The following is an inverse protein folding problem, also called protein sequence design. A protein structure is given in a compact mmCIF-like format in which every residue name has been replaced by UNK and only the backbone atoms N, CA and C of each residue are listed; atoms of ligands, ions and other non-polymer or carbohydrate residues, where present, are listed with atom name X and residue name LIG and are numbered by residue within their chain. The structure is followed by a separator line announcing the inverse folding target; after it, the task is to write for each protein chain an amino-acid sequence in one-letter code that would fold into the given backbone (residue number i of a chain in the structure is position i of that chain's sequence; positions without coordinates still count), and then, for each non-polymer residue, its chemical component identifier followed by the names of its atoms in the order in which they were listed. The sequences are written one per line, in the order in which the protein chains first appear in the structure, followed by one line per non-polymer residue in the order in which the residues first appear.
data_IF_277429433876
#
_entry.id   IF_277429433876
#
_cell.length_a   1.000
_cell.length_b   1.000
_cell.length_c   1.000
_cell.angle_alpha   90.00
_cell.angle_beta   90.00
_cell.angle_gamma   90.00
#
_symmetry.space_group_name_H-M   'P 1'
#
loop_
_entity.id
_entity.type
_entity.pdbx_description
1 polymer ?
#
# COMPACT_ATOMS: atom_id res chain seq x y z
N UNK A 1 43.33 -36.25 23.27
CA UNK A 1 43.65 -35.37 22.36
C UNK A 1 42.18 -35.16 21.08
N UNK A 2 41.09 -34.97 21.67
CA UNK A 2 39.98 -35.05 20.51
C UNK A 2 38.71 -33.71 21.01
N UNK A 3 39.59 -32.33 20.18
CA UNK A 3 38.27 -31.28 20.53
C UNK A 3 36.79 -31.80 19.30
N UNK A 4 35.80 -31.32 20.00
CA UNK A 4 35.11 -31.76 19.63
C UNK A 4 34.65 -29.84 18.96
N UNK A 5 34.65 -29.63 17.84
CA UNK A 5 34.76 -28.51 17.46
C UNK A 5 32.96 -28.22 17.39
N UNK A 6 31.98 -27.33 18.71
CA UNK A 6 31.37 -26.72 19.08
C UNK A 6 30.73 -26.03 17.77
N UNK A 7 30.36 -26.36 16.32
CA UNK A 7 29.51 -25.65 15.32
C UNK A 7 28.28 -24.60 16.26
N UNK A 8 28.80 -23.52 16.46
CA UNK A 8 27.32 -22.55 17.31
C UNK A 8 27.51 -21.78 15.44
N UNK A 9 26.20 -22.38 14.52
CA UNK A 9 25.97 -21.53 14.12
C UNK A 9 25.76 -20.28 14.76
N UNK A 10 25.62 -19.08 14.41
CA UNK A 10 24.93 -17.79 14.76
C UNK A 10 24.24 -17.30 13.90
N UNK A 11 22.83 -18.15 14.23
CA UNK A 11 21.61 -17.52 13.36
C UNK A 11 20.31 -17.43 14.09
N UNK A 12 19.84 -16.18 14.11
CA UNK A 12 18.46 -15.62 14.33
C UNK A 12 18.02 -15.69 15.89
N UNK A 13 18.21 -15.16 16.74
CA UNK A 13 17.98 -15.77 18.35
C UNK A 13 16.66 -14.64 18.01
N UNK A 14 15.59 -15.10 17.59
CA UNK A 14 13.80 -14.68 17.88
C UNK A 14 13.13 -15.97 17.22
N UNK A 15 12.12 -15.57 17.58
CA UNK A 15 10.97 -17.02 17.88
C UNK A 15 11.10 -16.86 16.07
N UNK A 16 10.32 -18.10 15.53
CA UNK A 16 10.46 -18.56 14.09
C UNK A 16 9.03 -18.26 13.46
N UNK A 17 9.38 -17.28 12.60
CA UNK A 17 8.32 -17.01 12.18
C UNK A 17 7.68 -17.86 10.54
N UNK A 18 6.29 -18.25 10.97
CA UNK A 18 5.48 -18.86 9.91
C UNK A 18 4.53 -18.67 8.92
N UNK A 19 4.37 -18.46 8.18
CA UNK A 19 3.16 -17.98 6.68
C UNK A 19 2.29 -19.10 6.42
N UNK A 20 1.40 -18.55 6.48
CA UNK A 20 0.20 -19.67 5.85
C UNK A 20 -0.97 -18.46 5.70
N UNK A 21 -1.84 -19.61 4.48
CA UNK A 21 -3.26 -18.76 4.35
C UNK A 21 -3.95 -18.81 5.12
N UNK A 22 -4.92 -17.90 5.25
CA UNK A 22 -5.99 -17.89 6.64
C UNK A 22 -7.25 -17.59 5.68
N UNK A 23 -8.62 -17.75 6.58
CA UNK A 23 -9.64 -17.49 6.39
C UNK A 23 -9.61 -15.96 5.69
N UNK A 24 -10.95 -15.61 4.69
CA UNK A 24 -10.55 -14.21 4.61
C UNK A 24 -11.42 -13.38 5.60
N UNK A 25 -12.11 -13.78 6.27
CA UNK A 25 -13.07 -13.22 7.48
C UNK A 25 -11.82 -12.80 8.41
N UNK A 26 -11.02 -13.89 9.19
CA UNK A 26 -9.99 -13.78 9.80
C UNK A 26 -9.06 -12.70 9.79
N UNK A 27 -8.66 -12.71 8.47
CA UNK A 27 -7.68 -11.88 7.40
C UNK A 27 -8.32 -10.46 7.80
N UNK A 28 -9.59 -9.92 7.60
CA UNK A 28 -10.20 -8.81 7.29
C UNK A 28 -10.64 -8.37 8.50
N UNK A 29 -10.55 -9.22 9.77
CA UNK A 29 -10.93 -8.80 11.31
C UNK A 29 -9.75 -8.20 11.90
N UNK A 30 -8.85 -9.17 11.27
CA UNK A 30 -7.06 -8.24 11.59
C UNK A 30 -7.03 -6.48 11.08
N UNK A 31 -6.76 -7.02 9.53
CA UNK A 31 -7.13 -5.72 8.86
C UNK A 31 -7.73 -4.29 9.75
N UNK A 32 -9.06 -4.90 9.69
CA UNK A 32 -9.66 -3.74 10.02
C UNK A 32 -9.08 -3.01 11.65
N UNK A 33 -8.56 -4.07 12.47
CA UNK A 33 -8.55 -3.44 14.08
C UNK A 33 -7.28 -2.93 13.96
N UNK A 34 -6.13 -3.64 13.22
CA UNK A 34 -4.79 -2.81 13.57
C UNK A 34 -3.84 -1.94 11.83
N UNK A 35 -4.86 -2.40 10.53
CA UNK A 35 -4.32 -1.68 9.30
C UNK A 35 -5.22 -0.15 9.48
N UNK A 36 -4.21 0.90 8.79
CA UNK A 36 -4.39 2.10 8.82
C UNK A 36 -6.12 3.04 8.26
N UNK A 37 -6.00 2.00 7.20
CA UNK A 37 -7.01 2.39 6.45
C UNK A 37 -7.73 1.11 6.19
N UNK A 38 -9.14 0.78 6.44
CA UNK A 38 -10.38 0.14 6.83
C UNK A 38 -10.61 -0.76 5.31
N UNK A 39 -10.79 0.57 4.52
CA UNK A 39 -11.42 -0.63 3.35
C UNK A 39 -10.04 -1.37 2.59
N UNK A 40 -10.81 -2.44 2.17
CA UNK A 40 -10.34 -3.52 1.35
C UNK A 40 -10.50 -3.33 -0.02
N UNK A 41 -9.08 -3.91 -1.06
CA UNK A 41 -9.15 -3.75 -1.67
C UNK A 41 -10.14 -5.13 -2.51
N UNK A 42 -11.32 -5.03 -3.76
CA UNK A 42 -11.96 -5.84 -4.42
C UNK A 42 -11.77 -7.20 -4.77
N UNK A 43 -10.23 -7.25 -5.27
CA UNK A 43 -9.18 -7.95 -5.85
C UNK A 43 -8.46 -8.25 -5.22
N UNK A 44 -8.40 -8.57 -4.11
CA UNK A 44 -7.40 -9.51 -3.29
C UNK A 44 -8.29 -10.71 -4.09
N UNK A 45 -6.84 -11.56 -3.39
CA UNK A 45 -6.94 -13.43 -3.87
C UNK A 45 -6.64 -14.00 -2.62
N UNK A 46 -5.51 -13.80 -2.23
CA UNK A 46 -4.57 -14.47 -0.97
C UNK A 46 -4.57 -13.80 -0.03
N UNK A 47 -4.68 -14.32 1.33
CA UNK A 47 -4.83 -13.76 2.84
C UNK A 47 -3.84 -14.34 3.08
N UNK A 48 -2.90 -14.06 3.97
CA UNK A 48 -1.51 -14.62 4.17
C UNK A 48 -1.14 -13.99 6.04
N UNK A 49 -1.72 -15.11 7.09
CA UNK A 49 -1.14 -14.77 8.70
C UNK A 49 0.12 -15.05 8.66
N UNK A 50 0.56 -14.34 9.40
CA UNK A 50 2.18 -14.13 9.90
C UNK A 50 2.12 -14.86 11.56
N UNK A 51 2.93 -15.47 11.83
CA UNK A 51 3.10 -16.47 13.13
C UNK A 51 4.19 -16.32 13.65
N UNK A 52 4.48 -15.87 14.55
CA UNK A 52 5.35 -16.32 16.20
C UNK A 52 4.68 -16.93 17.43
N UNK A 53 5.46 -18.55 16.75
CA UNK A 53 4.72 -19.26 17.65
C UNK A 53 3.35 -19.76 17.18
N UNK A 54 2.19 -19.73 17.67
CA UNK A 54 0.67 -19.65 17.66
C UNK A 54 0.48 -18.73 17.35
N UNK A 55 1.22 -17.81 17.72
CA UNK A 55 0.05 -16.41 17.68
C UNK A 55 -0.32 -15.46 16.57
N UNK A 56 -0.90 -14.79 15.88
CA UNK A 56 -1.04 -14.26 14.89
C UNK A 56 -0.54 -12.80 14.60
N UNK A 57 0.93 -12.49 14.46
CA UNK A 57 1.71 -11.26 14.47
C UNK A 57 1.15 -10.37 13.73
N UNK A 58 0.97 -10.84 12.20
CA UNK A 58 0.82 -9.53 11.20
C UNK A 58 0.09 -10.71 9.60
N UNK A 59 -0.86 -9.72 9.26
CA UNK A 59 -1.69 -10.00 7.82
C UNK A 59 -1.49 -9.69 6.64
N UNK A 60 -1.38 -10.06 5.49
CA UNK A 60 -1.02 -9.34 4.27
C UNK A 60 -2.07 -9.71 3.37
N UNK A 61 -2.76 -8.95 2.94
CA UNK A 61 -3.91 -9.43 1.50
C UNK A 61 -2.59 -9.02 0.20
N UNK A 62 -3.26 -10.15 -0.67
CA UNK A 62 -2.53 -9.97 -1.46
C UNK A 62 -4.19 -10.12 -2.91
N UNK A 63 -3.22 -9.39 -4.26
CA UNK A 63 -4.23 -9.43 -5.21
C UNK A 63 -4.13 -8.04 -5.93
N UNK A 64 -4.87 -7.19 -6.58
CA UNK A 64 -4.26 -6.23 -7.03
C UNK A 64 -5.73 -5.10 -7.03
N UNK A 65 -4.64 -3.70 -6.86
CA UNK A 65 -5.51 -2.82 -7.17
C UNK A 65 -6.54 -2.54 -8.24
N UNK A 66 -6.72 -1.21 -9.15
CA UNK A 66 -8.42 -1.15 -9.46
C UNK A 66 -8.02 -1.39 -11.00
N UNK A 67 -6.83 -1.24 -11.78
CA UNK A 67 -6.99 -1.38 -12.80
C UNK A 67 -5.51 -2.51 -13.29
N UNK A 68 -5.00 -3.53 -13.06
CA UNK A 68 -4.37 -4.19 -12.89
C UNK A 68 -3.38 -4.62 -14.22
N UNK A 69 -3.96 -5.04 -15.04
CA UNK A 69 -3.44 -4.78 -16.46
C UNK A 69 -2.73 -3.53 -16.84
N UNK A 70 -3.52 -2.18 -16.75
CA UNK A 70 -3.12 -0.90 -17.26
C UNK A 70 -1.81 -0.64 -16.31
N UNK A 71 -1.84 -1.00 -15.04
CA UNK A 71 -0.73 -1.15 -14.05
C UNK A 71 0.81 -1.29 -14.76
N UNK A 72 0.46 -2.77 -14.58
CA UNK A 72 2.14 -3.33 -15.12
C UNK A 72 2.22 -2.73 -16.54
N UNK A 73 1.52 -2.65 -17.56
CA UNK A 73 1.95 -2.10 -19.03
C UNK A 73 2.78 -0.77 -18.71
N UNK A 74 1.81 0.10 -17.54
CA UNK A 74 2.67 1.22 -17.38
C UNK A 74 3.77 1.54 -16.91
N UNK A 75 4.33 -0.02 -16.33
CA UNK A 75 5.90 0.42 -15.33
C UNK A 75 6.17 -0.93 -16.15
N UNK A 76 6.00 -1.21 -17.17
CA UNK A 76 6.59 -2.07 -18.57
C UNK A 76 5.96 -1.89 -19.41
N UNK A 77 6.22 -0.69 -19.99
CA UNK A 77 5.87 -0.73 -21.62
C UNK A 77 6.29 -1.12 -22.52
N UNK A 78 7.82 -1.48 -22.40
CA UNK A 78 8.83 -2.38 -23.58
C UNK A 78 8.13 -4.06 -23.39
N UNK A 79 7.29 -4.71 -22.78
CA UNK A 79 6.88 -5.87 -22.13
C UNK A 79 5.89 -6.31 -22.35
N UNK A 80 5.08 -6.95 -22.84
CA UNK A 80 4.16 -7.87 -23.22
C UNK A 80 3.29 -8.68 -22.14
N UNK A 81 3.35 -7.96 -20.56
CA UNK A 81 3.21 -8.33 -19.79
C UNK A 81 1.31 -8.30 -19.38
N UNK A 82 0.81 -9.23 -18.34
CA UNK A 82 -0.58 -9.26 -17.91
C UNK A 82 -0.49 -9.43 -16.74
N UNK A 83 -2.25 -9.41 -15.77
CA UNK A 83 -2.35 -8.90 -14.78
C UNK A 83 -2.06 -10.11 -13.65
N UNK A 84 -1.82 -11.41 -14.49
CA UNK A 84 -1.40 -12.71 -13.71
C UNK A 84 0.23 -12.65 -13.71
N UNK A 85 1.32 -11.61 -13.85
CA UNK A 85 2.40 -11.50 -13.80
C UNK A 85 3.01 -10.88 -12.65
N UNK A 86 1.78 -10.26 -11.93
CA UNK A 86 1.91 -9.92 -10.58
C UNK A 86 1.34 -10.31 -9.50
N UNK A 87 1.68 -10.35 -8.15
CA UNK A 87 0.45 -9.52 -7.22
C UNK A 87 1.06 -8.42 -6.28
N UNK A 88 0.16 -7.43 -6.14
CA UNK A 88 0.20 -6.50 -4.99
C UNK A 88 0.54 -6.52 -3.96
N UNK A 89 0.60 -6.28 -3.17
CA UNK A 89 0.42 -6.00 -1.64
C UNK A 89 -0.92 -4.82 -1.18
N UNK A 90 -1.73 -5.10 -1.31
CA UNK A 90 -2.96 -4.42 -1.23
C UNK A 90 -3.46 -3.99 0.51
N UNK A 91 -2.89 -4.88 1.34
CA UNK A 91 -2.87 -4.57 3.07
C UNK A 91 -1.64 -4.83 3.44
N UNK A 92 -0.81 -4.66 4.45
CA UNK A 92 -0.19 -5.17 5.28
C UNK A 92 -0.26 -4.71 6.82
N UNK A 93 -0.64 -4.97 7.68
CA UNK A 93 -0.61 -4.71 9.00
C UNK A 93 0.25 -5.70 9.93
N UNK A 94 0.48 -5.02 11.22
CA UNK A 94 1.22 -6.16 12.39
C UNK A 94 0.58 -5.74 14.01
N UNK A 95 0.57 -6.41 14.69
CA UNK A 95 0.48 -6.05 16.29
C UNK A 95 1.32 -4.61 16.45
N UNK A 96 0.72 -4.32 17.25
CA UNK A 96 1.01 -2.76 17.72
C UNK A 96 2.80 -3.11 18.21
N UNK A 97 2.97 -4.23 18.88
CA UNK A 97 4.41 -4.52 19.48
C UNK A 97 4.70 -4.96 18.60
N UNK A 98 4.33 -5.32 17.51
CA UNK A 98 5.19 -5.98 16.50
C UNK A 98 6.13 -4.47 15.81
N UNK A 99 5.19 -3.49 15.90
CA UNK A 99 5.55 -2.33 14.71
C UNK A 99 6.99 -1.46 15.38
N UNK A 100 6.72 -1.59 16.67
CA UNK A 100 8.19 -1.26 17.32
C UNK A 100 9.71 -2.05 16.76
N UNK A 101 9.27 -2.91 16.61
CA UNK A 101 10.49 -3.92 15.95
C UNK A 101 10.67 -4.00 14.76
N UNK A 102 12.00 -2.98 14.71
CA UNK A 102 12.33 -2.46 13.49
C UNK A 102 12.75 -3.63 12.29
N UNK A 103 13.30 -5.01 12.38
CA UNK A 103 12.75 -5.96 11.76
C UNK A 103 11.59 -6.56 11.03
N UNK A 104 11.05 -6.31 11.79
CA UNK A 104 9.41 -7.53 11.94
C UNK A 104 8.84 -7.42 10.64
N UNK A 105 8.84 -6.11 10.32
CA UNK A 105 8.18 -5.81 8.86
C UNK A 105 9.22 -6.60 7.22
N UNK A 106 10.17 -6.18 7.66
CA UNK A 106 11.22 -6.73 6.88
C UNK A 106 11.75 -8.36 6.79
N UNK A 107 10.93 -9.22 8.12
CA UNK A 107 11.13 -10.90 8.10
C UNK A 107 10.04 -10.96 7.41
N UNK A 108 9.21 -10.68 7.76
CA UNK A 108 7.43 -10.79 7.04
C UNK A 108 7.37 -10.73 5.54
N UNK A 109 8.11 -9.85 4.77
CA UNK A 109 8.09 -9.83 3.53
C UNK A 109 9.83 -10.62 2.99
N UNK A 110 10.55 -11.08 3.68
CA UNK A 110 11.34 -12.34 3.54
C UNK A 110 10.09 -13.60 3.51
N UNK A 111 9.54 -13.65 4.35
CA UNK A 111 8.75 -14.83 4.40
C UNK A 111 7.93 -14.93 3.10
N UNK A 112 7.06 -13.69 2.80
CA UNK A 112 6.08 -13.56 1.93
C UNK A 112 6.42 -13.77 0.68
N UNK A 113 7.71 -13.42 0.02
CA UNK A 113 8.69 -13.57 -1.37
C UNK A 113 9.13 -15.29 -1.19
N UNK A 114 9.09 -16.18 0.13
CA UNK A 114 9.46 -17.46 -0.06
C UNK A 114 8.28 -18.05 -0.73
N UNK A 115 7.33 -17.34 0.27
CA UNK A 115 5.94 -17.98 -0.44
C UNK A 115 5.39 -17.74 -1.25
N UNK A 116 5.56 -16.76 -2.02
CA UNK A 116 5.39 -16.49 -3.27
C UNK A 116 5.66 -17.34 -4.09
N UNK A 117 6.93 -17.95 -4.44
CA UNK A 117 8.20 -18.11 -5.38
C UNK A 117 7.31 -19.86 -5.03
N UNK A 118 7.29 -20.22 -4.17
CA UNK A 118 6.14 -21.27 -3.54
C UNK A 118 5.07 -21.66 -4.25
N UNK A 119 4.55 -21.08 -4.03
CA UNK A 119 3.12 -21.04 -4.54
C UNK A 119 2.38 -20.00 -5.49
N UNK A 120 2.98 -19.27 -6.30
CA UNK A 120 2.65 -18.77 -7.40
C UNK A 120 3.56 -18.69 -8.45
N UNK A 121 3.52 -18.59 -9.88
CA UNK A 121 4.16 -17.99 -10.99
C UNK A 121 4.05 -16.66 -11.18
N UNK A 122 4.35 -16.14 -10.46
CA UNK A 122 4.14 -14.67 -10.50
C UNK A 122 5.58 -14.01 -10.89
N UNK A 123 5.95 -13.53 -11.46
CA UNK A 123 7.04 -12.40 -12.06
C UNK A 123 7.47 -11.60 -11.41
N UNK A 124 6.55 -10.85 -10.44
CA UNK A 124 6.50 -9.65 -9.70
C UNK A 124 5.73 -9.73 -8.34
N UNK A 125 6.12 -8.83 -7.24
CA UNK A 125 5.75 -8.43 -6.15
C UNK A 125 5.54 -6.89 -6.19
N UNK A 126 4.81 -6.37 -6.19
CA UNK A 126 4.41 -5.15 -6.32
C UNK A 126 3.65 -4.38 -5.09
N UNK A 127 4.04 -3.37 -4.82
CA UNK A 127 3.37 -2.37 -3.40
C UNK A 127 3.52 -0.93 -3.59
N UNK A 128 2.27 -0.09 -3.00
CA UNK A 128 2.63 1.40 -3.05
C UNK A 128 2.68 1.63 -1.72
N UNK A 129 3.85 2.34 -1.30
CA UNK A 129 4.18 3.40 0.29
C UNK A 129 3.21 4.68 0.02
N UNK A 130 2.28 4.79 0.97
CA UNK A 130 0.88 5.43 0.86
C UNK A 130 1.99 7.08 1.23
N UNK A 131 1.98 7.71 0.32
CA UNK A 131 3.08 8.96 0.33
C UNK A 131 1.86 10.41 0.82
N UNK A 132 1.17 9.82 0.64
CA UNK A 132 -0.20 11.12 1.63
C UNK A 132 -0.26 10.92 2.83
N UNK A 133 -0.05 9.74 3.28
CA UNK A 133 0.04 9.66 4.49
C UNK A 133 1.28 9.48 5.50
N UNK A 134 2.23 10.09 4.73
CA UNK A 134 3.21 10.49 5.06
C UNK A 134 4.26 9.16 5.12
N UNK A 135 4.08 8.08 4.60
CA UNK A 135 4.79 7.12 4.10
C UNK A 135 5.80 7.04 3.25
N UNK A 136 7.15 7.19 3.35
CA UNK A 136 8.03 6.79 2.19
C UNK A 136 8.13 5.47 1.67
N UNK A 137 7.84 4.27 2.46
CA UNK A 137 7.96 2.70 2.34
C UNK A 137 9.38 2.14 2.87
N UNK A 138 9.65 3.03 3.69
CA UNK A 138 11.30 1.97 4.50
C UNK A 138 11.35 0.55 4.83
N UNK A 139 9.86 0.13 4.65
CA UNK A 139 9.76 -1.47 5.26
C UNK A 139 10.37 -2.42 3.78
N UNK A 140 10.24 -1.85 3.03
CA UNK A 140 9.86 -1.95 1.31
C UNK A 140 11.26 -1.91 0.77
N UNK A 141 12.45 -0.68 0.96
CA UNK A 141 13.42 -0.31 1.24
C UNK A 141 14.01 -1.58 1.65
N UNK A 142 13.78 -1.86 3.46
CA UNK A 142 14.82 -3.12 4.03
C UNK A 142 14.80 -4.36 3.59
N UNK A 143 13.52 -4.40 2.75
CA UNK A 143 13.22 -5.53 2.38
C UNK A 143 14.00 -5.77 0.93
N UNK A 144 14.80 -5.22 -0.20
CA UNK A 144 15.13 -5.10 -0.77
C UNK A 144 14.40 -5.12 -2.36
N UNK A 145 13.24 -4.22 -1.98
CA UNK A 145 12.16 -3.77 -3.19
C UNK A 145 12.80 -3.11 -3.94
N UNK A 146 12.93 -2.91 -4.92
CA UNK A 146 13.30 -1.93 -6.22
C UNK A 146 12.22 -0.18 -6.36
N UNK A 147 12.71 0.65 -5.80
CA UNK A 147 11.89 1.52 -6.25
C UNK A 147 12.11 2.25 -7.46
N UNK A 148 10.59 2.15 -8.07
CA UNK A 148 10.42 2.59 -9.68
C UNK A 148 9.77 3.46 -10.16
N UNK A 149 10.06 4.73 -9.11
CA UNK A 149 9.35 5.76 -9.32
C UNK A 149 7.82 6.40 -8.16
N UNK A 150 7.05 7.68 -8.47
CA UNK A 150 6.03 8.12 -7.88
C UNK A 150 5.29 8.34 -8.40
N UNK A 151 4.07 8.65 -8.27
CA UNK A 151 2.78 9.34 -8.93
C UNK A 151 2.10 10.02 -7.82
N UNK A 152 1.58 11.16 -8.59
CA UNK A 152 0.13 11.83 -7.67
C UNK A 152 -0.69 11.10 -7.51
N UNK A 153 -1.25 11.30 -5.42
CA UNK A 153 -3.04 10.84 -5.82
C UNK A 153 -2.90 12.37 -5.28
N UNK A 154 -4.62 11.78 -4.81
CA UNK A 154 -5.63 12.61 -4.24
C UNK A 154 -6.69 11.77 -3.40
N UNK A 155 -6.88 12.86 -1.96
CA UNK A 155 -7.81 12.48 -1.10
C UNK A 155 -8.60 13.58 -0.93
N UNK A 156 -9.85 13.32 -0.37
CA UNK A 156 -10.80 14.76 0.42
C UNK A 156 -10.39 14.12 2.15
N UNK A 157 -10.50 15.86 2.61
CA UNK A 157 -10.61 15.42 4.39
C UNK A 157 -11.78 16.68 4.28
N UNK A 158 -12.49 16.13 5.62
CA UNK A 158 -13.45 16.54 6.00
C UNK A 158 -13.17 17.69 7.28
N UNK A 159 -13.23 19.08 7.28
CA UNK A 159 -12.34 19.97 8.49
C UNK A 159 -12.92 19.94 9.37
N UNK A 160 -14.01 19.68 9.63
CA UNK A 160 -14.87 19.54 11.04
C UNK A 160 -14.37 18.44 11.89
N UNK A 161 -14.11 17.18 11.09
CA UNK A 161 -13.82 15.84 11.39
C UNK A 161 -12.46 15.12 11.48
N UNK A 162 -12.15 15.87 10.43
CA UNK A 162 -10.67 15.28 9.77
C UNK A 162 -10.93 14.06 9.34
N UNK A 163 -12.07 13.66 8.91
CA UNK A 163 -12.10 11.89 8.20
C UNK A 163 -11.36 12.10 6.87
N UNK A 164 -10.37 11.54 6.36
CA UNK A 164 -9.54 11.05 4.99
C UNK A 164 -10.60 10.31 3.81
N UNK A 165 -11.25 11.14 3.68
CA UNK A 165 -12.36 10.33 2.38
C UNK A 165 -11.68 10.36 1.08
N UNK A 166 -11.22 8.89 0.39
CA UNK A 166 -11.00 8.62 -0.54
C UNK A 166 -11.91 8.77 -2.13
N UNK A 167 -11.51 9.51 -3.07
CA UNK A 167 -12.67 9.36 -4.08
C UNK A 167 -13.09 8.15 -4.40
N UNK A 168 -12.65 7.14 -4.33
CA UNK A 168 -13.64 5.68 -4.57
C UNK A 168 -14.53 5.08 -3.52
N UNK A 169 -14.78 6.15 -2.60
CA UNK A 169 -15.52 6.08 -1.23
C UNK A 169 -16.79 7.52 -1.33
N UNK A 170 -16.53 7.91 -1.58
CA UNK A 170 -16.91 9.52 -1.96
C UNK A 170 -18.62 9.36 -2.59
N UNK A 171 -18.79 8.13 -3.26
CA UNK A 171 -20.16 7.89 -4.24
C UNK A 171 -21.08 9.08 -3.52
N UNK A 172 -21.98 8.91 -2.52
CA UNK A 172 -23.03 9.83 -1.97
C UNK A 172 -22.82 11.04 -2.09
N UNK A 173 -21.43 11.50 -1.78
CA UNK A 173 -20.99 12.92 -2.11
C UNK A 173 -20.55 13.55 -3.27
N UNK A 174 -20.26 12.61 -4.30
CA UNK A 174 -20.45 12.67 -5.78
C UNK A 174 -21.83 12.69 -6.72
N UNK A 175 -23.15 11.93 -6.12
CA UNK A 175 -24.05 11.71 -6.31
C UNK A 175 -24.89 13.31 -5.48
N UNK A 176 -24.28 14.16 -4.47
CA UNK A 176 -24.96 14.67 -4.11
C UNK A 176 -24.83 16.24 -4.96
N UNK A 177 -23.29 16.22 -4.88
CA UNK A 177 -22.51 17.26 -5.93
C UNK A 177 -23.04 17.40 -7.21
N UNK A 178 -23.47 15.98 -7.84
CA UNK A 178 -24.31 15.63 -9.28
C UNK A 178 -25.53 16.56 -9.13
N UNK A 179 -26.15 16.54 -8.68
CA UNK A 179 -27.79 16.68 -8.50
C UNK A 179 -27.57 18.82 -7.68
N UNK A 180 -26.73 18.76 -7.55
CA UNK A 180 -26.42 20.44 -7.36
C UNK A 180 -25.86 21.21 -8.67
N UNK A 181 -25.36 20.50 -9.10
CA UNK A 181 -24.61 20.79 -10.67
C UNK A 181 -25.62 20.39 -11.92
N UNK A 182 -26.58 20.11 -11.53
CA UNK A 182 -27.32 19.87 -12.11
C UNK A 182 -26.99 18.76 -13.83
N UNK A 183 -26.01 17.66 -13.31
CA UNK A 183 -25.38 16.85 -14.42
C UNK A 183 -26.01 15.35 -13.84
N UNK A 184 -25.52 14.57 -14.37
CA UNK A 184 -25.99 13.58 -14.73
C UNK A 184 -24.45 12.88 -13.57
N UNK A 185 -23.42 12.66 -13.68
CA UNK A 185 -23.11 12.23 -12.84
C UNK A 185 -21.33 13.21 -12.76
N UNK A 186 -20.71 13.22 -11.26
CA UNK A 186 -19.56 13.51 -10.97
C UNK A 186 -18.27 12.23 -10.79
N UNK A 187 -16.92 12.72 -11.39
CA UNK A 187 -15.96 11.63 -10.91
C UNK A 187 -15.20 12.24 -9.83
N UNK A 188 -15.31 13.88 -9.62
CA UNK A 188 -14.69 14.08 -8.47
C UNK A 188 -15.32 15.58 -7.78
N UNK A 189 -15.62 15.86 -6.55
CA UNK A 189 -16.08 17.06 -6.18
C UNK A 189 -15.36 17.99 -6.75
N UNK A 190 -16.12 19.09 -7.33
CA UNK A 190 -16.28 20.03 -7.53
C UNK A 190 -15.49 21.56 -6.45
N UNK A 191 -14.96 22.49 -7.03
CA UNK A 191 -14.10 23.03 -5.86
C UNK A 191 -15.37 23.76 -5.10
N UNK A 192 -16.59 24.35 -5.86
CA UNK A 192 -17.60 25.28 -4.74
C UNK A 192 -18.46 24.14 -3.82
N UNK A 193 -18.55 22.89 -4.37
CA UNK A 193 -19.07 21.83 -3.14
C UNK A 193 -18.61 21.80 -1.96
N UNK A 194 -16.75 21.02 -2.46
CA UNK A 194 -16.22 21.05 -1.45
C UNK A 194 -16.13 22.21 -0.38
N UNK A 195 -16.01 23.53 -0.37
CA UNK A 195 -16.48 24.61 0.20
C UNK A 195 -17.99 24.60 0.87
N UNK A 196 -19.09 23.95 -0.03
CA UNK A 196 -20.25 24.31 0.57
C UNK A 196 -20.56 23.38 1.86
N UNK A 197 -19.81 21.64 1.68
CA UNK A 197 -19.53 20.56 2.48
C UNK A 197 -18.24 20.92 3.71
N UNK A 198 -17.48 21.93 3.73
CA UNK A 198 -16.26 21.86 4.54
C UNK A 198 -15.24 21.10 4.32
N UNK A 199 -15.34 20.27 2.51
CA UNK A 199 -13.99 19.18 2.49
C UNK A 199 -13.05 19.98 1.71
N UNK A 200 -11.71 19.67 2.15
CA UNK A 200 -10.75 19.71 1.55
C UNK A 200 -10.25 18.99 0.23
N UNK A 201 -9.72 19.32 -0.88
CA UNK A 201 -9.03 18.07 -1.70
C UNK A 201 -7.45 18.35 -1.23
N UNK A 202 -6.55 17.75 -0.95
CA UNK A 202 -5.24 17.20 -0.93
C UNK A 202 -4.76 16.39 -1.95
N UNK A 203 -3.59 16.76 -2.32
CA UNK A 203 -2.91 15.66 -3.14
C UNK A 203 -1.58 15.65 -2.38
N UNK A 204 -1.34 14.11 -2.90
CA UNK A 204 0.17 13.84 -2.07
C UNK A 204 1.15 12.85 -3.52
N UNK A 205 1.64 12.38 -3.02
CA UNK A 205 2.80 11.06 -3.40
C UNK A 205 2.20 9.45 -3.20
N UNK A 206 2.30 8.55 -4.18
CA UNK A 206 2.23 6.94 -3.95
C UNK A 206 3.63 6.86 -4.59
N UNK A 207 4.21 6.09 -3.71
CA UNK A 207 5.99 5.47 -4.34
C UNK A 207 5.71 3.86 -4.46
N UNK A 208 6.15 3.67 -5.83
CA UNK A 208 6.16 2.50 -6.44
C UNK A 208 7.16 1.56 -6.24
N UNK A 209 6.89 0.45 -5.90
CA UNK A 209 7.99 -0.31 -5.04
C UNK A 209 7.82 -2.04 -5.87
N UNK A 210 9.06 -2.64 -6.25
CA UNK A 210 8.89 -3.97 -7.19
C UNK A 210 9.86 -5.09 -6.88
N UNK A 211 9.16 -6.03 -6.20
CA UNK A 211 10.16 -7.02 -6.45
C UNK A 211 9.96 -8.63 -7.20
N UNK A 212 11.21 -8.85 -8.01
CA UNK A 212 11.51 -9.63 -9.20
C UNK A 212 11.30 -11.25 -7.99
N UNK A 213 10.37 -11.58 -8.93
CA UNK A 213 10.43 -12.91 -7.66
C UNK A 213 11.44 -14.14 -8.49
N UNK A 214 11.46 -14.08 -9.75
CA UNK A 214 12.54 -14.74 -10.27
C UNK A 214 13.76 -14.72 -11.06
N UNK A 215 14.40 -15.07 -11.90
CA UNK A 215 15.41 -15.03 -12.56
C UNK A 215 14.86 -14.20 -13.94
N UNK A 216 13.69 -14.75 -14.86
CA UNK A 216 13.01 -13.49 -15.93
C UNK A 216 12.68 -12.52 -15.51
N UNK A 217 11.91 -12.55 -13.97
CA UNK A 217 11.39 -11.13 -13.49
C UNK A 217 12.49 -9.97 -13.45
N UNK A 218 13.84 -10.56 -13.18
CA UNK A 218 15.10 -9.34 -12.98
C UNK A 218 15.72 -9.18 -14.24
N UNK A 219 15.46 -9.82 -14.85
CA UNK A 219 16.27 -9.35 -16.26
C UNK A 219 15.10 -8.69 -16.89
N UNK A 220 13.68 -8.55 -16.75
CA UNK A 220 12.78 -7.79 -17.26
C UNK A 220 12.88 -6.21 -16.75
N UNK A 221 13.41 -6.26 -15.21
CA UNK A 221 13.01 -5.40 -14.85
C UNK A 221 14.36 -4.93 -14.79
N UNK A 222 15.71 -5.12 -15.25
CA UNK A 222 16.90 -4.89 -15.75
C UNK A 222 16.66 -4.40 -17.10
N UNK A 223 15.87 -4.59 -17.85
CA UNK A 223 16.07 -4.11 -19.22
C UNK A 223 15.46 -2.15 -19.05
N UNK A 224 14.89 -1.72 -18.20
CA UNK A 224 14.41 -0.60 -17.94
C UNK A 224 15.95 0.40 -17.04
N UNK A 225 16.43 0.98 -17.71
CA UNK A 225 16.97 1.67 -17.00
C UNK A 225 16.98 2.78 -16.11
N UNK A 226 15.78 3.35 -16.64
CA UNK A 226 15.29 4.52 -15.36
C UNK A 226 14.75 3.81 -14.36
N UNK A 227 14.85 3.07 -13.59
CA UNK A 227 14.65 2.13 -12.59
C UNK A 227 15.97 1.96 -11.97
N UNK A 228 16.90 1.89 -12.13
CA UNK A 228 18.24 1.55 -12.03
C UNK A 228 18.81 3.07 -11.30
N UNK A 229 19.53 2.86 -10.15
CA UNK A 229 19.95 3.20 -8.83
C UNK A 229 18.84 4.62 -8.54
N UNK A 230 17.83 4.66 -9.10
CA UNK A 230 17.14 5.82 -8.35
C UNK A 230 16.71 5.92 -6.88
N UNK A 231 17.53 6.58 -6.19
CA UNK A 231 17.67 7.08 -4.86
C UNK A 231 16.19 6.55 -3.91
N UNK A 232 16.10 5.66 -2.75
CA UNK A 232 14.61 5.52 -2.21
C UNK A 232 14.47 6.77 -1.15
N UNK A 233 12.73 7.06 -2.01
CA UNK A 233 12.38 8.04 -0.95
C UNK A 233 12.05 7.82 0.39
N UNK A 234 12.34 8.88 1.42
CA UNK A 234 12.65 9.99 2.31
C UNK A 234 11.76 10.99 2.55
N UNK A 235 11.29 11.12 4.12
CA UNK A 235 10.45 11.87 4.42
C UNK A 235 10.41 13.31 3.70
N UNK A 236 11.77 13.54 3.35
CA UNK A 236 12.33 15.07 2.69
C UNK A 236 11.22 14.92 1.17
N UNK A 237 11.23 14.05 1.04
CA UNK A 237 10.90 13.36 -0.49
C UNK A 237 9.00 13.44 -0.76
N UNK A 238 8.44 13.46 0.43
CA UNK A 238 7.01 13.69 0.67
C UNK A 238 6.56 15.05 0.17
N UNK A 239 5.64 15.20 -0.27
CA UNK A 239 4.92 16.14 -1.03
C UNK A 239 3.29 16.08 -0.75
N UNK A 240 2.82 17.36 -0.63
CA UNK A 240 1.76 17.86 0.39
C UNK A 240 1.02 19.29 -0.70
N UNK A 241 -0.08 19.42 -1.52
CA UNK A 241 -0.84 20.32 -1.61
C UNK A 241 -2.44 20.31 -2.07
N UNK A 242 -3.07 21.28 -1.39
CA UNK A 242 -3.96 21.29 -1.32
C UNK A 242 -5.12 22.73 -2.44
N UNK A 243 -5.90 21.85 -2.97
CA UNK A 243 -6.86 23.08 -3.62
C UNK A 243 -7.17 23.93 -3.38
N UNK A 244 -7.36 25.02 -3.45
CA UNK A 244 -7.15 26.51 -2.75
C UNK A 244 -8.03 27.25 -3.92
N UNK A 245 -8.09 26.86 -5.31
CA UNK A 245 -9.22 27.50 -6.20
C UNK A 245 -9.69 26.37 -7.22
N UNK A 246 -10.39 26.58 -8.28
CA UNK A 246 -10.46 25.23 -9.21
C UNK A 246 -9.21 25.48 -10.05
N UNK A 247 -8.40 24.10 -10.03
CA UNK A 247 -7.48 23.79 -10.72
C UNK A 247 -6.52 24.59 -10.12
N UNK A 248 -6.17 25.53 -8.81
CA UNK A 248 -4.76 26.07 -8.43
C UNK A 248 -4.44 25.37 -6.47
N UNK A 249 -3.42 24.86 -6.76
CA UNK A 249 -2.75 24.29 -5.57
C UNK A 249 -1.75 24.97 -4.88
N UNK A 250 -1.69 25.01 -3.65
CA UNK A 250 -1.00 25.68 -2.90
C UNK A 250 -0.45 24.17 -1.82
N UNK A 251 1.01 24.52 -1.74
CA UNK A 251 2.04 23.64 -0.70
C UNK A 251 0.76 23.89 0.43
N UNK A 252 1.06 22.68 1.65
CA UNK A 252 0.94 22.19 2.75
C UNK A 252 1.78 21.75 3.54
N UNK A 253 1.88 21.81 4.75
CA UNK A 253 2.37 20.68 5.92
C UNK A 253 1.71 19.25 5.92
N UNK A 254 2.55 18.18 5.79
CA UNK A 254 1.69 16.88 6.13
C UNK A 254 0.39 17.12 6.75
N UNK A 255 -0.68 16.55 5.84
CA UNK A 255 -1.92 16.58 6.38
C UNK A 255 -2.42 15.33 7.83
N UNK A 256 -3.04 16.13 8.89
CA UNK A 256 -3.31 14.96 9.62
C UNK A 256 -4.76 14.78 9.33
N UNK A 257 -5.05 13.53 9.35
CA UNK A 257 -6.10 12.86 9.24
C UNK A 257 -6.88 12.07 10.38
N UNK A 258 -8.52 12.06 10.69
CA UNK A 258 -8.70 11.29 11.47
C UNK A 258 -8.95 10.02 11.22
N UNK A 259 -8.47 8.80 12.09
CA UNK A 259 -8.46 7.16 11.44
C UNK A 259 -10.03 7.21 12.14
N UNK A 260 -10.09 7.37 13.27
CA UNK A 260 -11.79 6.77 13.87
C UNK A 260 -12.98 7.15 13.31
N UNK A 261 -13.02 7.89 12.52
CA UNK A 261 -14.01 8.29 12.43
C UNK A 261 -14.51 8.17 10.68
N UNK A 262 -15.55 7.31 10.25
CA UNK A 262 -16.06 7.03 8.80
C UNK A 262 -17.03 7.46 8.70
N UNK A 263 -17.91 8.52 8.20
CA UNK A 263 -19.13 8.92 8.14
C UNK A 263 -19.12 8.94 6.51
N UNK A 264 -18.16 9.35 6.30
CA UNK A 264 -18.61 9.37 4.26
C UNK A 264 -17.95 7.85 3.17
N UNK A 265 -17.17 7.19 4.43
CA UNK A 265 -16.73 6.28 3.52
C UNK A 265 -17.77 4.70 3.51
N UNK A 266 -18.35 3.99 2.45
CA UNK A 266 -19.08 3.64 2.61
C UNK A 266 -18.84 2.03 2.53
N UNK A 267 -17.70 1.62 2.93
CA UNK A 267 -17.52 0.26 3.01
C UNK A 267 -17.64 0.74 4.74
N UNK A 268 -18.33 -0.14 5.64
CA UNK A 268 -18.40 -0.16 6.96
C UNK A 268 -17.46 -0.54 7.34
N UNK A 269 -16.64 0.29 8.05
CA UNK A 269 -15.30 0.07 9.09
C UNK A 269 -15.65 -0.96 9.75
#
# INVERSE_FOLDING_TARGET
MSQNRNDTTSGQRGPKLTVREIPKEQAIGFIRRYHYSKIMPRLNKHYLGFYTGNRLAGVVALGWGTQPLQSIRKMFPRHRLQSGDYLEIGKMCFLPEMNGNQCFGSRVLSQLVKWLKNNTDCLFLYTLADGIMGKCGYVYQAANFRYIGSFPTSVYRCTATGEKIHPRSARLLLEENAALDGVERRFWLTHGYCEYKGIEKINGLMFRYLYPLNRQAKKILNAYPEYRGLPNPKDKDLKFTMRTAPGVYAPIPPPLFNRDVCQFNTQKC
#
